data_IF_886376992791
#
_entry.id   IF_886376992791
#
_cell.length_a   1.000
_cell.length_b   1.000
_cell.length_c   1.000
_cell.angle_alpha   90.00
_cell.angle_beta   90.00
_cell.angle_gamma   90.00
#
_symmetry.space_group_name_H-M   'P 1'
#
loop_
_entity.id
_entity.type
_entity.pdbx_description
1 polymer ?
#
# COMPACT_ATOMS: atom_id res chain seq x y z
N UNK A 1 12.14 -7.56 13.94
CA UNK A 1 11.44 -7.77 12.97
C UNK A 1 9.63 -8.20 12.63
N UNK A 2 9.50 -6.93 12.45
CA UNK A 2 7.58 -6.88 12.46
C UNK A 2 6.53 -8.32 11.98
N UNK A 3 5.80 -8.78 12.01
CA UNK A 3 5.23 -9.81 11.55
C UNK A 3 4.92 -9.89 9.92
N UNK A 4 5.20 -10.60 9.26
CA UNK A 4 4.58 -10.86 7.68
C UNK A 4 3.64 -11.25 8.21
N UNK A 5 2.69 -10.01 7.61
CA UNK A 5 0.93 -10.22 7.68
C UNK A 5 0.33 -10.60 6.22
N UNK A 6 -0.46 -11.76 6.42
CA UNK A 6 -1.56 -11.89 4.99
C UNK A 6 -2.16 -10.98 5.12
N UNK A 7 -3.24 -10.42 3.90
CA UNK A 7 -3.64 -9.45 3.03
C UNK A 7 -5.06 -9.28 3.83
N UNK A 8 -5.60 -8.26 4.59
CA UNK A 8 -6.51 -7.73 5.54
C UNK A 8 -7.50 -8.23 4.59
N UNK A 9 -8.63 -8.88 5.04
CA UNK A 9 -10.31 -8.94 4.27
C UNK A 9 -11.10 -7.38 4.19
N UNK A 10 -11.56 -7.48 3.28
CA UNK A 10 -12.83 -6.45 3.25
C UNK A 10 -13.52 -6.48 4.04
N UNK A 11 -14.00 -5.64 4.72
CA UNK A 11 -15.05 -4.98 5.42
C UNK A 11 -14.39 -5.29 6.94
N UNK A 12 -13.42 -5.87 7.06
CA UNK A 12 -11.98 -5.96 8.39
C UNK A 12 -12.22 -4.60 9.44
N UNK A 13 -12.43 -4.91 10.45
CA UNK A 13 -11.93 -3.57 11.58
C UNK A 13 -10.49 -3.63 12.50
N UNK A 14 -10.50 -3.04 12.66
CA UNK A 14 -8.78 -3.03 12.77
C UNK A 14 -8.64 -2.00 13.85
N UNK A 15 -7.68 -1.90 14.68
CA UNK A 15 -7.33 -0.52 15.45
C UNK A 15 -5.80 -0.13 15.11
N UNK A 16 -5.73 0.75 14.91
CA UNK A 16 -4.56 1.45 14.69
C UNK A 16 -3.37 0.95 15.65
N UNK A 17 -1.98 1.09 15.71
CA UNK A 17 -1.18 1.07 16.68
C UNK A 17 -1.13 1.87 17.73
N UNK A 18 -1.33 1.72 18.69
CA UNK A 18 -1.45 2.75 19.60
C UNK A 18 -3.12 2.93 20.10
N UNK A 19 -3.89 2.29 19.70
CA UNK A 19 -5.70 2.65 19.55
C UNK A 19 -6.72 4.24 19.47
N UNK A 20 -5.79 4.80 18.37
CA UNK A 20 -5.87 6.12 18.62
C UNK A 20 -7.07 6.19 17.36
N UNK A 21 -7.21 5.33 17.13
CA UNK A 21 -8.35 5.30 16.04
C UNK A 21 -8.96 3.60 15.56
N UNK A 22 -9.69 3.74 14.90
CA UNK A 22 -10.41 2.29 14.64
C UNK A 22 -10.36 2.68 12.69
N UNK A 23 -10.42 1.61 12.18
CA UNK A 23 -10.62 1.62 10.49
C UNK A 23 -11.32 0.51 10.24
N UNK A 24 -11.55 0.38 8.87
CA UNK A 24 -12.22 -0.23 8.44
C UNK A 24 -11.91 -0.78 6.71
N UNK A 25 -11.24 -1.78 6.92
CA UNK A 25 -10.91 -2.20 5.08
C UNK A 25 -11.84 -1.79 4.08
N UNK A 26 -11.40 -1.09 3.18
CA UNK A 26 -12.26 -0.91 1.96
C UNK A 26 -11.72 -2.37 0.37
N UNK A 27 -10.49 -2.59 0.91
CA UNK A 27 -9.44 -2.87 -0.21
C UNK A 27 -8.13 -2.50 0.05
N UNK A 28 -7.48 -3.41 -0.63
CA UNK A 28 -5.55 -3.34 -0.66
C UNK A 28 -5.88 -2.01 -1.75
N UNK A 29 -4.99 -1.06 -1.63
CA UNK A 29 -4.46 -0.34 -3.12
C UNK A 29 -3.16 0.32 -3.57
N UNK A 30 -2.84 0.83 -4.37
CA UNK A 30 -1.11 1.35 -4.12
C UNK A 30 -1.48 2.99 -4.44
N UNK A 31 -0.74 3.65 -3.24
CA UNK A 31 -0.68 5.09 -4.04
C UNK A 31 0.05 5.82 -4.59
N UNK A 32 -0.65 6.16 -5.58
CA UNK A 32 0.31 7.41 -6.69
C UNK A 32 0.51 8.79 -6.02
N UNK A 33 1.37 9.30 -6.40
CA UNK A 33 1.59 10.54 -5.75
C UNK A 33 1.45 11.53 -7.33
N UNK A 34 0.54 12.67 -7.37
CA UNK A 34 0.99 13.55 -8.79
C UNK A 34 1.99 14.37 -8.09
N UNK A 35 2.95 14.61 -9.16
CA UNK A 35 4.24 15.20 -9.34
C UNK A 35 4.45 16.35 -8.27
N UNK A 36 3.25 17.42 -8.63
CA UNK A 36 2.95 18.57 -8.22
C UNK A 36 2.65 18.36 -6.91
N UNK A 37 2.47 17.25 -6.15
CA UNK A 37 1.50 16.88 -4.41
C UNK A 37 2.72 16.34 -3.71
N UNK A 38 4.06 16.29 -3.64
CA UNK A 38 5.06 16.04 -3.30
C UNK A 38 6.23 16.90 -2.92
N UNK A 39 6.73 17.72 -1.78
CA UNK A 39 7.13 18.70 -1.19
C UNK A 39 8.30 18.66 -1.45
N UNK A 40 8.56 19.51 -2.08
CA UNK A 40 10.28 19.67 -2.39
C UNK A 40 11.30 19.54 -1.70
N UNK A 41 12.27 19.08 -2.32
CA UNK A 41 13.02 18.40 -3.62
C UNK A 41 13.03 16.64 -3.58
N UNK A 42 11.74 16.12 -2.87
CA UNK A 42 11.39 14.94 -2.95
C UNK A 42 11.76 13.97 -4.46
N UNK A 43 12.25 14.85 -5.53
CA UNK A 43 12.81 14.50 -6.48
C UNK A 43 13.93 13.88 -6.39
N UNK A 44 15.19 14.12 -5.67
CA UNK A 44 16.46 14.11 -5.28
C UNK A 44 16.05 12.42 -4.96
N UNK A 45 15.63 11.80 -3.90
CA UNK A 45 15.12 10.42 -3.65
C UNK A 45 15.13 9.53 -4.48
N UNK A 46 14.90 9.41 -5.83
CA UNK A 46 14.80 9.35 -6.72
C UNK A 46 15.97 8.80 -7.74
N UNK A 47 16.61 9.78 -7.79
CA UNK A 47 17.94 10.21 -9.04
C UNK A 47 19.32 10.24 -7.73
N UNK A 48 19.32 8.74 -7.41
CA UNK A 48 20.79 8.31 -7.16
C UNK A 48 22.06 9.12 -7.88
N UNK A 49 21.69 10.29 -8.21
CA UNK A 49 22.48 11.18 -9.34
C UNK A 49 22.06 11.98 -9.95
N UNK A 50 23.07 13.54 -10.58
CA UNK A 50 22.50 14.66 -10.62
C UNK A 50 20.94 15.00 -11.08
N UNK A 51 20.47 15.82 -10.20
CA UNK A 51 19.27 16.27 -10.42
C UNK A 51 18.90 17.13 -12.01
N UNK A 52 17.60 16.11 -12.30
CA UNK A 52 16.75 16.51 -13.65
C UNK A 52 16.77 17.95 -14.16
N UNK A 53 17.70 18.19 -15.15
CA UNK A 53 17.17 19.57 -15.76
C UNK A 53 15.26 19.98 -15.64
N UNK A 54 14.94 21.07 -15.41
CA UNK A 54 13.45 21.58 -15.14
C UNK A 54 12.96 20.69 -16.61
N UNK A 55 13.57 20.82 -17.71
CA UNK A 55 13.07 20.08 -18.72
C UNK A 55 12.69 19.15 -19.11
N UNK A 56 13.09 17.61 -18.23
CA UNK A 56 13.01 16.68 -18.30
C UNK A 56 11.15 16.49 -17.76
N UNK A 57 10.63 15.77 -18.33
CA UNK A 57 8.87 15.62 -17.77
C UNK A 57 9.66 13.97 -18.02
N UNK A 58 9.12 13.72 -16.58
CA UNK A 58 9.30 12.42 -15.79
C UNK A 58 7.53 11.91 -15.87
N UNK A 59 7.47 11.26 -15.84
CA UNK A 59 6.42 10.52 -15.37
C UNK A 59 5.05 11.09 -14.25
N UNK A 60 4.03 11.42 -14.61
CA UNK A 60 3.44 12.65 -14.31
C UNK A 60 2.84 11.83 -12.63
N UNK A 61 2.34 10.19 -12.49
CA UNK A 61 2.39 9.84 -11.18
C UNK A 61 3.46 8.59 -10.69
N UNK A 62 4.14 9.28 -9.72
CA UNK A 62 5.00 8.58 -8.74
C UNK A 62 4.33 7.77 -7.66
N UNK A 63 4.91 6.27 -7.90
CA UNK A 63 4.26 5.41 -6.93
C UNK A 63 4.88 5.61 -5.75
N UNK A 64 4.45 5.47 -4.75
CA UNK A 64 4.39 5.62 -3.06
C UNK A 64 5.66 4.55 -2.66
N UNK A 65 6.69 5.16 -2.34
CA UNK A 65 7.91 3.77 -1.79
C UNK A 65 7.73 2.94 -0.93
N UNK A 66 7.00 3.55 0.15
CA UNK A 66 5.94 3.12 1.22
C UNK A 66 5.74 1.74 0.33
N UNK A 67 4.26 1.64 -0.41
CA UNK A 67 4.00 0.49 -0.53
C UNK A 67 4.50 -0.58 -1.50
N UNK A 68 6.03 0.04 -1.75
CA UNK A 68 7.15 -1.34 -2.26
C UNK A 68 7.23 -2.73 -0.64
N UNK A 69 7.14 -2.10 0.50
CA UNK A 69 7.44 -2.74 1.49
C UNK A 69 6.73 -3.15 2.50
N UNK A 70 5.50 -1.93 2.71
CA UNK A 70 4.47 -2.41 3.29
C UNK A 70 2.81 -1.81 2.41
N UNK A 71 1.98 -2.56 3.45
CA UNK A 71 0.85 -2.92 2.84
C UNK A 71 0.09 -1.34 3.21
N UNK A 72 -0.57 -1.00 1.81
CA UNK A 72 -1.59 0.07 1.63
C UNK A 72 -3.05 -0.25 1.94
N UNK A 73 -4.06 0.41 2.51
CA UNK A 73 -5.15 -0.21 2.07
C UNK A 73 -6.34 1.28 1.87
N UNK A 74 -7.33 1.18 1.46
CA UNK A 74 -8.19 2.26 1.28
C UNK A 74 -9.20 2.06 2.55
N UNK A 75 -9.83 2.72 3.52
CA UNK A 75 -9.91 2.46 4.69
C UNK A 75 -11.19 3.76 4.79
N UNK A 76 -11.98 3.21 5.75
CA UNK A 76 -12.87 4.29 6.66
C UNK A 76 -12.33 4.00 7.93
N UNK A 77 -12.25 5.35 8.15
CA UNK A 77 -11.78 5.63 9.29
C UNK A 77 -13.12 6.07 10.62
N UNK A 78 -13.18 4.81 11.75
CA UNK A 78 -14.38 5.10 12.39
C UNK A 78 -13.80 5.92 13.47
N UNK A 79 -14.57 7.14 13.11
CA UNK A 79 -14.38 8.30 14.27
C UNK A 79 -15.42 8.07 15.12
N UNK A 80 -15.73 9.15 16.41
CA UNK A 80 -16.67 9.33 17.18
C UNK A 80 -18.05 8.60 16.59
N UNK A 81 -18.84 8.19 17.56
CA UNK A 81 -20.41 7.87 16.52
C UNK A 81 -21.62 8.44 16.20
N UNK A 82 -20.85 10.22 16.48
CA UNK A 82 -22.34 11.01 15.76
C UNK A 82 -20.68 11.88 14.34
N UNK A 83 -19.64 11.29 14.19
CA UNK A 83 -18.81 11.66 12.77
C UNK A 83 -19.20 10.64 12.09
N UNK A 84 -19.22 11.67 10.76
CA UNK A 84 -18.92 10.67 9.53
C UNK A 84 -17.97 9.92 9.17
N UNK A 85 -18.04 8.33 8.74
CA UNK A 85 -16.67 7.76 8.41
C UNK A 85 -15.95 8.62 7.56
N UNK A 86 -14.85 8.44 7.76
CA UNK A 86 -13.64 9.89 6.73
C UNK A 86 -13.10 8.04 5.64
N UNK A 87 -13.01 8.15 4.75
CA UNK A 87 -12.48 7.63 3.67
C UNK A 87 -11.29 8.22 3.36
N UNK A 88 -10.01 7.15 3.71
CA UNK A 88 -8.56 7.65 3.39
C UNK A 88 -7.79 6.71 3.10
N UNK A 89 -6.67 6.36 2.11
CA UNK A 89 -5.62 5.27 2.21
C UNK A 89 -4.70 5.32 4.06
N UNK A 90 -3.91 4.12 4.20
CA UNK A 90 -3.71 3.97 5.34
C UNK A 90 -2.34 3.05 4.92
N UNK A 91 -1.35 3.29 5.57
CA UNK A 91 -0.08 2.16 4.94
C UNK A 91 0.37 2.08 6.46
N UNK A 92 0.69 0.79 6.23
CA UNK A 92 1.19 0.12 7.58
C UNK A 92 2.36 -0.09 7.59
N UNK A 93 2.81 1.34 7.60
CA UNK A 93 4.36 1.29 8.02
C UNK A 93 5.46 0.16 9.27
N UNK A 94 4.33 -0.39 9.84
CA UNK A 94 4.58 -1.35 10.82
C UNK A 94 4.94 -2.72 10.43
N UNK A 95 4.02 -3.03 9.33
CA UNK A 95 4.03 -4.57 8.81
C UNK A 95 5.07 -4.22 7.31
N UNK A 96 5.32 -5.44 7.09
CA UNK A 96 6.23 -5.78 5.80
C UNK A 96 5.18 -7.00 5.46
N UNK A 97 5.89 -6.42 3.93
CA UNK A 97 5.04 -7.48 2.61
C UNK A 97 5.79 -9.02 2.89
N UNK A 98 5.43 -10.31 2.50
CA UNK A 98 6.05 -11.31 2.05
C UNK A 98 6.81 -11.06 0.84
N UNK A 99 7.70 -11.83 -0.05
CA UNK A 99 7.81 -11.39 -0.92
C UNK A 99 7.49 -12.34 -2.02
N UNK A 100 6.54 -13.25 -1.69
CA UNK A 100 5.05 -13.71 -2.37
C UNK A 100 4.06 -11.95 -2.72
N UNK A 101 4.03 -11.33 -1.84
CA UNK A 101 3.00 -10.80 -1.65
C UNK A 101 3.38 -9.47 -1.70
N UNK A 102 4.78 -9.17 -1.49
CA UNK A 102 5.44 -7.96 -2.99
C UNK A 102 5.43 -7.96 -4.09
N UNK A 103 5.32 -9.46 -4.60
CA UNK A 103 5.46 -9.67 -6.33
C UNK A 103 3.92 -9.19 -6.66
N UNK A 104 3.01 -9.66 -5.74
CA UNK A 104 1.88 -9.44 -6.47
C UNK A 104 1.25 -7.94 -6.32
N UNK A 105 1.46 -6.98 -5.21
CA UNK A 105 1.38 -5.99 -5.05
C UNK A 105 2.12 -5.02 -5.29
N UNK A 106 3.09 -4.92 -5.68
CA UNK A 106 4.26 -4.23 -6.85
C UNK A 106 5.38 -4.55 -7.47
N UNK A 107 4.27 -5.36 -8.90
CA UNK A 107 4.78 -5.82 -9.44
C UNK A 107 5.55 -5.24 -10.39
N UNK A 108 6.76 -5.50 -10.62
CA UNK A 108 7.40 -4.67 -12.50
C UNK A 108 7.62 -5.02 -13.75
N UNK A 109 6.68 -6.49 -13.32
CA UNK A 109 6.38 -6.96 -14.77
C UNK A 109 4.63 -6.71 -14.86
N UNK A 110 4.54 -5.65 -15.74
CA UNK A 110 3.52 -5.48 -16.15
C UNK A 110 2.64 -6.22 -17.08
N UNK A 111 3.80 -6.97 -17.99
CA UNK A 111 3.65 -8.06 -19.29
C UNK A 111 3.20 -9.56 -18.57
N UNK A 112 3.25 -9.86 -17.16
CA UNK A 112 2.75 -11.08 -16.82
C UNK A 112 1.29 -11.52 -16.87
N UNK A 113 0.28 -10.46 -16.89
CA UNK A 113 -1.32 -10.94 -17.12
C UNK A 113 -1.70 -9.76 -18.01
N UNK A 114 -1.82 -10.59 -19.49
CA UNK A 114 -2.09 -9.76 -20.92
C UNK A 114 -3.69 -9.16 -21.17
N UNK A 115 -4.30 -10.40 -19.93
CA UNK A 115 -5.69 -9.86 -20.12
C UNK A 115 -6.26 -8.96 -19.02
N UNK A 116 -5.28 -8.24 -18.42
CA UNK A 116 -6.24 -7.10 -17.22
C UNK A 116 -6.27 -7.74 -16.11
N UNK A 117 -6.67 -9.47 -16.03
CA UNK A 117 -6.94 -9.99 -14.72
C UNK A 117 -5.94 -10.07 -14.02
N UNK A 118 -5.85 -9.24 -12.91
CA UNK A 118 -4.69 -8.98 -11.38
C UNK A 118 -5.14 -10.40 -11.19
N UNK A 119 -3.94 -11.33 -10.64
CA UNK A 119 -3.69 -12.25 -10.01
C UNK A 119 -4.43 -12.18 -8.76
N UNK A 120 -5.12 -13.96 -8.19
CA UNK A 120 -5.44 -13.65 -6.77
C UNK A 120 -4.14 -13.52 -5.65
N UNK A 121 -4.55 -12.73 -4.77
CA UNK A 121 -3.80 -12.43 -3.92
C UNK A 121 -3.30 -13.45 -2.90
N UNK A 122 -1.90 -14.37 -2.93
CA UNK A 122 -1.79 -15.09 -2.23
C UNK A 122 -2.42 -15.77 -1.08
N UNK A 123 -2.92 -17.12 -0.86
CA UNK A 123 -3.82 -17.52 -0.22
C UNK A 123 -2.96 -17.90 1.31
N UNK A 124 -3.09 -17.72 2.69
CA UNK A 124 -2.52 -17.91 3.40
C UNK A 124 -2.57 -19.60 3.28
N UNK A 125 -0.97 -20.45 3.75
CA UNK A 125 -1.17 -22.09 3.99
C UNK A 125 -1.33 -21.80 5.43
N UNK A 126 -2.53 -22.04 5.02
CA UNK A 126 -3.27 -22.91 6.62
C UNK A 126 -2.73 -24.56 6.79
N UNK A 127 -1.27 -24.13 7.12
CA UNK A 127 -1.16 -25.66 7.77
C UNK A 127 -2.24 -26.11 8.64
N UNK A 128 -2.42 -26.71 8.41
CA UNK A 128 -3.60 -27.99 9.47
C UNK A 128 -2.61 -28.45 10.48
N UNK A 129 -3.07 -27.88 11.49
CA UNK A 129 -2.79 -28.27 13.00
C UNK A 129 -4.47 -28.98 13.40
N UNK A 130 -4.02 -30.86 12.63
CA UNK A 130 -4.40 -31.54 13.45
C UNK A 130 -3.51 -32.48 13.83
N UNK A 131 -3.53 -32.39 15.15
CA UNK A 131 -2.46 -33.39 16.35
C UNK A 131 -3.61 -32.89 17.71
#
# INVERSE_FOLDING_TARGET
MGPTRALLPHRSQHSSPGAQYSFRILGPCCRLFDREELPWPCCRLQWRSKEPSWRRIGRRFVPDLACRRSPSYAVELLLQPDLRPTKTVLTLFAERLSPELKEWWYSRCSLRYPDGAAPDPPRRNTGEAHG
#
